data_IF_483152957673
#
_entry.id   IF_483152957673
#
_cell.length_a   1.000
_cell.length_b   1.000
_cell.length_c   1.000
_cell.angle_alpha   90.00
_cell.angle_beta   90.00
_cell.angle_gamma   90.00
#
_symmetry.space_group_name_H-M   'P 1'
#
loop_
_entity.id
_entity.type
_entity.pdbx_description
1 polymer ?
#
# COMPACT_ATOMS: atom_id res chain seq x y z
N UNK A 1 -15.35 -4.66 16.28
CA UNK A 1 -14.56 -3.60 16.07
C UNK A 1 -14.78 -2.30 15.57
N UNK A 2 -14.81 -1.55 15.33
CA UNK A 2 -14.82 -0.11 14.76
C UNK A 2 -14.22 0.00 13.76
N UNK A 3 -15.07 0.08 12.53
CA UNK A 3 -14.21 0.86 11.21
C UNK A 3 -14.12 2.20 11.10
N UNK A 4 -13.18 2.82 10.92
CA UNK A 4 -12.69 4.55 10.35
C UNK A 4 -12.58 4.48 8.91
N UNK A 5 -13.68 4.84 8.37
CA UNK A 5 -13.03 4.69 6.27
C UNK A 5 -12.69 6.44 6.46
N UNK A 6 -11.57 6.21 5.88
CA UNK A 6 -10.72 7.00 5.07
C UNK A 6 -11.00 7.29 3.58
N UNK A 7 -11.94 8.99 2.94
CA UNK A 7 -12.69 8.87 2.09
C UNK A 7 -11.69 10.41 1.07
N UNK A 8 -10.09 9.26 0.61
CA UNK A 8 -8.95 10.67 0.04
C UNK A 8 -9.59 11.06 -1.09
N UNK A 9 -10.14 10.45 -1.82
CA UNK A 9 -10.71 10.77 -3.24
C UNK A 9 -12.01 12.02 -3.23
N UNK A 10 -12.93 12.23 -2.16
CA UNK A 10 -13.74 12.85 -2.42
C UNK A 10 -13.72 14.38 -1.91
N UNK A 11 -12.81 14.47 -0.98
CA UNK A 11 -11.91 15.74 -0.74
C UNK A 11 -11.79 16.84 -1.56
N UNK A 12 -10.93 15.95 -2.60
CA UNK A 12 -10.42 16.08 -3.60
C UNK A 12 -11.20 16.49 -5.08
N UNK A 13 -12.60 16.27 -5.04
CA UNK A 13 -13.13 16.27 -6.03
C UNK A 13 -13.16 15.07 -7.42
N UNK A 14 -12.09 14.02 -6.72
CA UNK A 14 -11.83 12.57 -7.45
C UNK A 14 -12.57 11.95 -7.46
N UNK A 15 -13.09 11.33 -8.67
CA UNK A 15 -14.24 10.64 -8.36
C UNK A 15 -13.62 8.90 -8.75
N UNK A 16 -12.67 9.11 -9.42
CA UNK A 16 -11.43 7.89 -10.06
C UNK A 16 -10.07 8.16 -10.32
N UNK A 17 -9.15 7.04 -10.27
CA UNK A 17 -7.78 7.32 -10.57
C UNK A 17 -7.28 6.40 -11.33
N UNK A 18 -8.08 5.43 -12.01
CA UNK A 18 -8.10 4.40 -12.63
C UNK A 18 -7.37 4.77 -14.18
N UNK A 19 -8.02 5.79 -14.91
CA UNK A 19 -7.49 6.44 -16.13
C UNK A 19 -6.49 7.67 -15.57
N UNK A 20 -6.08 8.44 -14.43
CA UNK A 20 -5.20 9.17 -14.04
C UNK A 20 -4.45 8.76 -12.71
N UNK A 21 -3.85 7.77 -12.50
CA UNK A 21 -3.46 6.96 -11.23
C UNK A 21 -2.49 7.64 -10.25
N UNK A 22 -1.98 8.86 -10.88
CA UNK A 22 -1.21 10.34 -10.22
C UNK A 22 -2.09 11.31 -9.80
N UNK A 23 -3.39 11.90 -9.77
CA UNK A 23 -3.93 12.51 -9.46
C UNK A 23 -4.86 12.44 -8.07
N UNK A 24 -4.22 11.60 -6.95
CA UNK A 24 -4.35 11.05 -6.15
C UNK A 24 -2.87 10.18 -6.16
N UNK A 25 -2.18 10.62 -5.24
CA UNK A 25 -0.81 10.01 -5.01
C UNK A 25 -0.51 9.14 -3.83
N UNK A 26 0.22 7.96 -3.59
CA UNK A 26 0.34 7.64 -2.24
C UNK A 26 0.34 8.27 -1.55
N UNK A 27 1.40 8.94 -1.60
CA UNK A 27 2.21 10.09 -0.31
C UNK A 27 0.46 10.82 0.02
N UNK A 28 -0.22 11.37 -0.55
CA UNK A 28 -1.30 11.76 -0.43
C UNK A 28 -2.20 11.06 0.78
N UNK A 29 -2.08 9.78 0.40
CA UNK A 29 -2.99 8.79 1.18
C UNK A 29 -2.44 8.00 2.30
N UNK A 30 -1.12 8.20 2.31
CA UNK A 30 -0.36 7.96 3.21
C UNK A 30 -0.35 9.25 4.44
N UNK A 31 -0.29 10.23 3.69
CA UNK A 31 -0.32 11.08 4.82
C UNK A 31 -2.05 11.80 5.47
N UNK A 32 -2.77 11.21 4.74
CA UNK A 32 -4.27 11.18 4.91
C UNK A 32 -4.45 10.01 6.33
N UNK A 33 -4.24 8.64 5.94
CA UNK A 33 -3.85 7.42 6.99
C UNK A 33 -2.90 7.56 8.14
N UNK A 34 -2.24 8.78 8.27
CA UNK A 34 -1.43 9.03 9.39
C UNK A 34 -2.04 9.76 10.45
N UNK A 35 -2.66 10.94 9.47
CA UNK A 35 -3.49 12.32 9.81
C UNK A 35 -4.97 11.59 10.70
N UNK A 36 -5.42 10.22 10.30
CA UNK A 36 -6.57 9.89 10.81
C UNK A 36 -5.80 9.13 11.69
N UNK A 37 -5.06 8.49 12.05
CA UNK A 37 -4.48 7.89 13.16
C UNK A 37 -4.24 8.74 14.38
N UNK A 38 -3.75 9.84 14.27
CA UNK A 38 -3.26 10.93 15.18
C UNK A 38 -4.70 11.22 15.57
N UNK A 39 -6.00 11.43 14.65
CA UNK A 39 -7.02 11.93 15.35
C UNK A 39 -7.48 10.79 16.10
N UNK A 40 -7.85 9.45 15.51
CA UNK A 40 -8.28 8.29 16.41
C UNK A 40 -7.43 8.41 18.05
N UNK A 41 -6.53 8.76 18.01
CA UNK A 41 -5.04 8.33 18.90
C UNK A 41 -5.20 9.44 20.28
N UNK A 42 -6.60 10.48 19.60
CA UNK A 42 -7.46 11.41 20.70
C UNK A 42 -8.37 10.95 21.12
N UNK A 43 -9.68 9.97 20.75
CA UNK A 43 -10.69 9.97 20.99
C UNK A 43 -10.59 8.98 22.12
N UNK A 44 -11.39 8.86 23.56
CA UNK A 44 -11.12 8.46 24.30
C UNK A 44 -11.79 7.23 24.18
N UNK A 45 -12.73 6.69 23.19
CA UNK A 45 -12.92 5.53 22.57
C UNK A 45 -12.56 4.80 22.28
N UNK A 46 -11.22 4.95 21.70
CA UNK A 46 -10.33 4.11 21.03
C UNK A 46 -9.04 3.82 21.75
N UNK A 47 -9.25 2.46 21.78
CA UNK A 47 -7.91 1.34 22.00
C UNK A 47 -7.05 2.27 21.30
N UNK A 48 -5.88 3.25 22.16
CA UNK A 48 -4.72 3.06 20.81
C UNK A 48 -3.64 2.43 20.90
N UNK A 49 -3.74 0.86 21.29
CA UNK A 49 -2.97 0.30 21.56
C UNK A 49 -3.34 -1.29 20.24
N UNK A 50 -4.41 -1.08 20.02
CA UNK A 50 -5.39 -2.04 19.07
C UNK A 50 -5.99 -1.15 17.65
N UNK A 51 -5.27 0.17 17.13
CA UNK A 51 -5.83 0.57 15.90
C UNK A 51 -5.07 -0.56 14.76
N UNK A 52 -5.22 -0.91 13.78
CA UNK A 52 -4.63 -1.19 12.76
C UNK A 52 -4.83 -0.85 10.79
N UNK A 53 -3.96 -0.66 10.75
CA UNK A 53 -4.38 0.14 9.43
C UNK A 53 -4.59 -0.73 8.46
N UNK A 54 -5.48 -0.46 7.69
CA UNK A 54 -6.11 -1.48 6.69
C UNK A 54 -6.23 -0.63 5.34
N UNK A 55 -6.13 -1.42 3.87
CA UNK A 55 -5.96 -0.67 2.71
C UNK A 55 -6.21 -1.72 1.68
N UNK A 56 -6.55 -1.21 0.33
CA UNK A 56 -6.37 -2.08 -0.70
C UNK A 56 -6.23 -1.13 -2.11
N UNK A 57 -5.32 -1.74 -2.63
CA UNK A 57 -4.15 -1.19 -3.64
C UNK A 57 -3.61 -0.34 -3.17
N UNK A 58 -4.06 1.28 -3.72
CA UNK A 58 -3.77 2.54 -3.37
C UNK A 58 -3.49 2.65 -1.94
N UNK A 59 -4.84 2.50 -1.45
CA UNK A 59 -4.97 2.06 0.61
C UNK A 59 -4.02 1.36 0.79
N UNK A 60 -3.67 0.16 0.63
CA UNK A 60 -2.81 -1.09 0.64
C UNK A 60 -1.48 -0.35 0.75
N UNK A 61 -0.98 0.06 -0.08
CA UNK A 61 0.21 0.57 -0.28
C UNK A 61 0.56 2.08 0.66
N UNK A 62 -0.46 2.81 1.20
CA UNK A 62 -0.43 3.85 2.11
C UNK A 62 -0.31 3.05 2.94
N UNK A 63 -1.31 1.86 3.79
CA UNK A 63 -1.03 1.12 4.87
C UNK A 63 0.57 0.67 5.06
N UNK A 64 1.31 -0.22 3.97
CA UNK A 64 2.55 -0.28 3.71
C UNK A 64 3.49 0.64 4.48
N UNK A 65 3.80 2.07 3.45
CA UNK A 65 4.31 3.00 4.27
C UNK A 65 4.45 3.60 5.43
N UNK A 66 3.18 3.34 5.84
CA UNK A 66 2.94 3.74 7.17
C UNK A 66 3.29 2.93 8.16
N UNK A 67 4.08 1.42 7.68
CA UNK A 67 4.78 0.84 8.62
C UNK A 67 6.43 1.03 8.32
N UNK A 68 6.83 2.10 7.29
CA UNK A 68 7.80 2.51 7.43
C UNK A 68 8.74 3.94 8.96
N UNK A 69 9.45 2.92 9.71
CA UNK A 69 9.92 3.84 10.88
C UNK A 69 10.06 5.38 10.29
N UNK A 70 11.29 5.28 9.55
CA UNK A 70 11.61 6.62 9.14
C UNK A 70 10.52 7.62 8.72
N UNK A 71 9.38 7.69 8.19
CA UNK A 71 8.06 8.29 7.74
C UNK A 71 7.46 8.39 8.45
N UNK A 72 7.06 7.13 9.33
CA UNK A 72 6.43 7.36 10.89
C UNK A 72 6.98 8.53 11.74
N UNK A 73 7.89 8.66 11.76
CA UNK A 73 8.53 9.64 12.45
C UNK A 73 8.62 11.21 12.38
N UNK A 74 8.08 10.98 11.09
CA UNK A 74 8.16 12.50 10.29
C UNK A 74 6.50 12.93 10.60
N UNK A 75 5.54 12.03 10.23
CA UNK A 75 4.02 12.00 9.95
C UNK A 75 3.19 11.40 11.27
N UNK A 76 3.51 10.84 11.94
CA UNK A 76 2.77 10.33 13.13
C UNK A 76 2.99 11.30 14.60
N UNK A 77 1.97 11.69 15.37
CA UNK A 77 2.56 11.94 16.39
C UNK A 77 3.28 11.33 17.51
N UNK A 78 3.68 11.60 18.52
CA UNK A 78 4.40 11.40 19.64
C UNK A 78 3.33 10.19 20.14
N UNK A 79 3.79 9.29 20.06
CA UNK A 79 3.38 8.05 20.78
C UNK A 79 1.69 7.19 19.97
N UNK A 80 1.52 7.75 18.77
CA UNK A 80 0.61 7.15 18.03
C UNK A 80 0.99 6.76 17.17
N UNK A 81 0.97 5.32 17.13
CA UNK A 81 1.31 3.86 16.37
C UNK A 81 0.10 3.13 16.09
N UNK A 82 0.45 2.40 14.93
CA UNK A 82 -0.94 1.06 14.43
C UNK A 82 -0.21 -0.17 15.41
N UNK A 83 -0.98 -0.81 15.65
CA UNK A 83 -0.80 -2.34 16.05
C UNK A 83 -0.76 -3.36 14.79
N UNK A 84 -1.11 -3.16 13.81
CA UNK A 84 -0.23 -3.77 12.59
C UNK A 84 -0.91 -3.25 11.60
N UNK A 85 -0.78 -4.06 10.61
CA UNK A 85 -0.34 -2.98 9.01
C UNK A 85 -1.47 -4.66 7.94
N UNK A 86 -3.13 -4.16 7.43
CA UNK A 86 -3.18 -4.92 6.83
C UNK A 86 -3.15 -4.61 5.08
N UNK A 87 -3.07 -5.52 4.27
CA UNK A 87 -2.43 -5.03 2.92
C UNK A 87 -2.89 -5.81 1.96
N UNK A 88 -4.19 -5.02 0.93
CA UNK A 88 -4.69 -6.07 -0.25
C UNK A 88 -3.67 -5.41 -1.53
N UNK A 89 -3.54 -6.48 -2.16
CA UNK A 89 -2.51 -5.56 -3.50
C UNK A 89 -1.86 -4.57 -3.44
N UNK A 90 -0.68 -4.40 -2.72
CA UNK A 90 -0.09 -2.70 -2.30
C UNK A 90 0.78 -2.91 -3.29
N UNK A 91 1.20 -1.82 -3.69
CA UNK A 91 2.51 -1.49 -4.73
C UNK A 91 3.85 -1.35 -3.92
N UNK A 92 4.31 -1.94 -4.15
CA UNK A 92 5.62 -2.36 -3.30
C UNK A 92 7.09 -1.56 -3.95
N UNK A 93 6.58 -1.30 -5.03
CA UNK A 93 7.79 -0.41 -6.29
C UNK A 93 8.86 0.31 -5.62
N UNK A 94 8.57 1.42 -4.53
CA UNK A 94 9.44 1.96 -3.89
C UNK A 94 10.46 1.28 -3.03
N UNK A 95 11.14 0.56 -3.10
CA UNK A 95 12.62 0.02 -1.98
C UNK A 95 12.85 1.12 -0.71
N UNK A 96 13.08 1.72 0.40
CA UNK A 96 13.60 2.04 0.89
C UNK A 96 15.07 1.99 1.19
N UNK A 97 15.90 2.75 0.98
CA UNK A 97 17.55 2.16 1.44
C UNK A 97 17.65 1.96 2.88
N UNK A 98 17.12 2.73 3.55
CA UNK A 98 16.97 1.94 5.13
C UNK A 98 15.95 0.73 5.34
N UNK A 99 16.07 -0.04 5.77
CA UNK A 99 15.02 -1.26 6.34
C UNK A 99 14.90 -1.46 7.62
N UNK A 100 14.00 0.24 7.98
CA UNK A 100 13.10 0.04 9.41
C UNK A 100 12.21 0.24 9.38
N UNK A 101 11.48 -0.84 9.43
CA UNK A 101 9.86 -1.01 9.80
C UNK A 101 9.31 -1.45 11.37
N UNK A 102 8.35 -0.94 11.12
CA UNK A 102 7.37 -1.63 12.53
C UNK A 102 7.64 -2.89 12.84
N UNK A 103 8.03 -3.55 14.22
CA UNK A 103 7.91 -4.67 14.36
C UNK A 103 6.61 -5.18 14.82
N UNK A 104 5.08 -4.54 14.59
CA UNK A 104 4.19 -5.33 14.28
C UNK A 104 3.74 -6.24 13.26
N UNK A 105 2.51 -6.22 13.36
CA UNK A 105 2.10 -7.65 12.13
C UNK A 105 1.68 -6.53 11.29
N UNK A 106 2.95 -7.76 10.46
CA UNK A 106 2.80 -6.42 8.38
C UNK A 106 1.94 -7.86 7.72
N UNK A 107 0.70 -7.27 7.32
CA UNK A 107 0.28 -8.91 6.44
C UNK A 107 -0.45 -7.88 5.09
N UNK A 108 0.57 -9.24 3.75
CA UNK A 108 0.04 -8.59 2.78
C UNK A 108 -0.77 -9.97 2.69
N UNK A 109 -1.61 -9.37 1.47
CA UNK A 109 -2.78 -10.31 0.94
C UNK A 109 -2.58 -10.44 -0.72
N UNK A 110 -2.54 -10.45 -1.87
CA UNK A 110 -1.93 -10.66 -3.05
C UNK A 110 -1.88 -11.21 -4.04
N UNK A 111 -2.85 -11.44 -5.42
CA UNK A 111 -3.03 -12.68 -6.26
C UNK A 111 -0.93 -12.51 -7.19
N UNK A 112 -1.05 -13.83 -7.19
CA UNK A 112 0.33 -13.88 -8.32
C UNK A 112 0.44 -13.17 -9.49
N UNK A 113 -0.89 -13.81 -10.22
CA UNK A 113 -1.38 -12.76 -11.52
C UNK A 113 -1.18 -11.24 -11.76
N UNK A 114 -1.00 -11.23 -10.22
CA UNK A 114 -1.47 -9.29 -10.34
C UNK A 114 -0.34 -8.45 -11.26
N UNK A 115 -0.97 -8.02 -12.22
CA UNK A 115 -0.05 -7.20 -13.56
C UNK A 115 -0.48 -5.43 -13.36
N UNK A 116 -0.86 -5.31 -12.21
CA UNK A 116 -0.95 -3.73 -12.11
C UNK A 116 -0.35 -3.70 -10.94
N UNK A 117 -0.18 -4.33 -9.69
CA UNK A 117 0.57 -4.07 -8.89
C UNK A 117 1.67 -5.48 -8.26
N UNK A 118 2.47 -5.90 -8.89
CA UNK A 118 3.12 -7.23 -8.99
C UNK A 118 3.36 -8.00 -8.12
N UNK A 119 3.16 -9.24 -7.42
CA UNK A 119 3.65 -9.28 -5.94
C UNK A 119 5.07 -9.64 -6.15
N UNK A 120 5.92 -9.91 -6.84
CA UNK A 120 7.41 -10.15 -7.30
C UNK A 120 7.91 -8.65 -6.29
N UNK A 121 8.08 -7.64 -6.08
CA UNK A 121 8.45 -6.84 -5.19
C UNK A 121 7.84 -6.98 -4.10
N UNK A 122 6.75 -7.08 -3.52
CA UNK A 122 6.42 -7.72 -2.08
C UNK A 122 6.56 -8.63 -1.67
N UNK A 123 7.23 -9.64 -2.57
CA UNK A 123 7.85 -10.65 -1.76
C UNK A 123 9.22 -10.66 -1.75
N UNK A 124 10.00 -9.60 -2.31
CA UNK A 124 11.73 -9.30 -1.97
C UNK A 124 11.55 -8.28 -0.87
N UNK A 125 10.56 -7.62 -0.67
CA UNK A 125 10.32 -6.61 0.29
C UNK A 125 9.95 -7.41 1.79
N UNK A 126 9.13 -8.68 1.75
CA UNK A 126 8.46 -8.96 2.68
C UNK A 126 9.80 -9.71 3.08
N UNK A 127 10.63 -10.42 2.13
CA UNK A 127 12.26 -11.33 2.68
C UNK A 127 12.82 -10.43 3.19
N UNK A 128 13.29 -9.37 2.75
CA UNK A 128 14.13 -7.57 3.50
C UNK A 128 13.77 -7.51 4.39
N UNK A 129 12.53 -7.31 5.07
CA UNK A 129 11.85 -7.05 6.23
C UNK A 129 12.55 -8.04 7.01
N UNK A 130 12.43 -9.61 6.72
CA UNK A 130 11.92 -10.72 7.66
C UNK A 130 13.79 -10.70 8.05
N UNK A 131 14.38 -10.42 7.02
CA UNK A 131 15.99 -10.74 7.45
C UNK A 131 16.73 -10.29 8.41
N UNK A 132 16.08 -8.63 8.72
CA UNK A 132 16.51 -8.21 9.50
C UNK A 132 15.36 -8.03 10.83
N UNK A 133 14.74 -8.71 10.86
CA UNK A 133 14.15 -9.47 12.34
C UNK A 133 13.00 -8.44 12.38
N UNK A 134 11.97 -8.25 11.54
CA UNK A 134 10.77 -7.97 11.17
C UNK A 134 10.03 -9.03 11.35
N UNK A 135 8.76 -8.46 11.18
CA UNK A 135 7.68 -9.59 11.47
C UNK A 135 6.45 -8.94 10.09
N UNK A 136 7.08 -9.43 8.66
CA UNK A 136 6.10 -9.38 7.63
C UNK A 136 5.54 -10.23 7.22
N UNK A 137 4.12 -10.85 6.41
CA UNK A 137 3.85 -11.52 6.39
C UNK A 137 3.28 -11.69 4.79
N UNK A 138 3.27 -12.60 3.58
CA UNK A 138 2.52 -12.36 2.50
C UNK A 138 1.50 -13.71 2.38
N UNK A 139 0.77 -13.48 1.96
CA UNK A 139 -0.61 -14.28 1.17
C UNK A 139 -0.66 -14.49 -0.42
N UNK A 140 -0.60 -15.67 -0.76
CA UNK A 140 -0.07 -15.38 -2.26
C UNK A 140 -1.50 -16.08 -3.00
N UNK A 141 -1.78 -15.99 -4.00
CA UNK A 141 -3.60 -16.89 -4.38
C UNK A 141 -2.74 -16.63 -6.17
N UNK A 142 -2.80 -18.21 -6.02
CA UNK A 142 -2.12 -18.41 -7.15
C UNK A 142 -3.27 -17.96 -8.62
N UNK A 143 -3.28 -17.54 -9.77
CA UNK A 143 -3.97 -17.10 -10.97
C UNK A 143 -4.96 -16.08 -10.34
N UNK A 144 -4.78 -15.61 -9.38
CA UNK A 144 -5.68 -14.11 -9.29
C UNK A 144 -4.98 -12.78 -9.49
N UNK A 145 -6.04 -12.24 -10.14
CA UNK A 145 -5.25 -11.09 -10.27
C UNK A 145 -5.51 -9.45 -9.14
N UNK A 146 -5.41 -8.02 -9.86
CA UNK A 146 -5.78 -7.34 -8.89
C UNK A 146 -7.07 -7.48 -8.98
N UNK A 147 -7.50 -6.67 -7.04
CA UNK A 147 -8.84 -6.93 -6.93
C UNK A 147 -9.96 -8.44 -6.75
N UNK A 148 -8.98 -9.25 -5.91
CA UNK A 148 -9.12 -10.40 -6.61
C UNK A 148 -10.32 -10.33 -5.37
N UNK A 149 -10.76 -9.47 -4.50
CA UNK A 149 -11.66 -10.14 -3.15
C UNK A 149 -13.41 -8.71 -3.52
N UNK A 150 -12.99 -8.21 -4.98
CA UNK A 150 -13.96 -7.44 -5.02
C UNK A 150 -15.19 -8.33 -5.43
N UNK A 151 -16.41 -7.65 -5.94
CA UNK A 151 -17.84 -8.37 -6.36
C UNK A 151 -17.43 -8.09 -8.20
N UNK A 152 -16.79 -7.10 -8.07
CA UNK A 152 -17.20 -7.05 -9.94
C UNK A 152 -16.27 -7.57 -10.88
N UNK A 153 -16.87 -8.58 -11.66
CA UNK A 153 -16.18 -9.51 -12.34
C UNK A 153 -14.99 -9.31 -13.13
N UNK A 154 -14.42 -10.22 -13.64
CA UNK A 154 -12.52 -9.96 -14.06
C UNK A 154 -12.63 -9.54 -15.43
N UNK A 155 -11.89 -8.18 -15.53
CA UNK A 155 -12.53 -7.43 -16.64
C UNK A 155 -11.04 -6.62 -17.07
N UNK A 156 -10.81 -6.60 -18.60
CA UNK A 156 -10.00 -5.51 -19.06
C UNK A 156 -9.46 -4.47 -18.69
N UNK A 157 -8.60 -3.54 -18.31
CA UNK A 157 -8.72 -2.34 -17.93
C UNK A 157 -7.63 -1.33 -18.90
N UNK A 158 -8.41 -1.07 -20.06
CA UNK A 158 -7.46 -0.18 -20.91
C UNK A 158 -7.02 0.87 -20.77
N UNK A 159 -7.62 2.10 -19.56
CA UNK A 159 -7.18 3.01 -19.08
C UNK A 159 -6.36 2.86 -18.35
N UNK A 160 -5.77 1.59 -17.51
CA UNK A 160 -5.17 1.54 -16.29
C UNK A 160 -3.64 1.91 -16.63
N UNK A 161 -2.36 1.91 -16.17
CA UNK A 161 -1.24 1.30 -16.14
C UNK A 161 -0.79 0.53 -15.11
N UNK A 162 -0.26 -0.53 -15.75
CA UNK A 162 0.93 -1.73 -15.01
C UNK A 162 1.95 -0.91 -14.50
N UNK A 163 2.42 -0.95 -13.37
CA UNK A 163 3.48 -0.46 -12.61
C UNK A 163 4.61 -1.59 -12.43
N UNK A 164 4.45 -3.01 -13.09
CA UNK A 164 5.40 -3.84 -13.53
C UNK A 164 6.99 -3.43 -13.36
N UNK A 165 6.58 -2.71 -13.96
CA UNK A 165 8.49 -1.91 -14.65
C UNK A 165 8.99 -0.73 -13.87
N UNK A 166 8.05 -0.74 -12.74
CA UNK A 166 8.68 0.55 -12.28
C UNK A 166 9.32 0.07 -10.79
N UNK A 167 10.82 0.68 -10.76
CA UNK A 167 11.37 0.52 -9.59
C UNK A 167 12.07 1.77 -9.14
N UNK A 168 11.93 1.95 -7.92
CA UNK A 168 12.17 3.33 -7.63
C UNK A 168 12.66 2.96 -5.87
N UNK A 169 13.63 3.89 -6.02
CA UNK A 169 14.60 4.13 -4.67
C UNK A 169 14.13 5.12 -3.40
N UNK A 170 13.59 4.89 -2.68
CA UNK A 170 12.84 5.97 -1.54
C UNK A 170 14.51 6.14 -0.08
N UNK A 171 15.13 7.20 -0.13
CA UNK A 171 15.74 7.67 0.34
C UNK A 171 15.48 8.36 2.02
N UNK A 172 15.80 7.38 3.19
CA UNK A 172 15.81 8.01 4.39
C UNK A 172 16.19 9.32 4.82
N UNK A 173 17.64 9.63 4.15
CA UNK A 173 18.91 10.26 4.37
C UNK A 173 18.57 11.55 3.62
N UNK A 174 18.08 11.76 2.81
CA UNK A 174 17.54 12.80 1.75
C UNK A 174 16.16 13.26 1.58
N UNK A 175 15.19 12.08 1.45
CA UNK A 175 13.79 12.27 1.88
C UNK A 175 13.71 12.79 0.36
N UNK A 176 14.40 12.09 -0.79
CA UNK A 176 14.29 12.18 -2.10
C UNK A 176 13.42 10.52 -2.84
N UNK A 177 13.15 10.79 -3.54
CA UNK A 177 12.89 9.47 -4.64
C UNK A 177 14.06 9.73 -5.54
N UNK A 178 14.42 8.22 -6.12
CA UNK A 178 15.42 8.26 -7.06
C UNK A 178 14.64 6.77 -7.99
N UNK A 179 15.42 7.27 -9.25
CA UNK A 179 15.21 5.82 -10.23
C UNK A 179 16.29 4.70 -10.06
N UNK A 180 16.33 3.54 -10.37
CA UNK A 180 17.03 2.81 -11.08
C UNK A 180 18.72 3.15 -11.28
N UNK A 181 18.84 4.33 -12.00
CA UNK A 181 20.18 4.65 -12.24
C UNK A 181 20.53 5.67 -11.10
N UNK A 182 19.78 6.02 -10.24
CA UNK A 182 20.55 7.10 -9.20
C UNK A 182 20.36 8.22 -9.66
N UNK A 183 19.33 8.28 -10.47
CA UNK A 183 18.96 10.08 -10.85
C UNK A 183 17.69 10.16 -10.11
N UNK A 184 17.94 11.49 -9.33
CA UNK A 184 17.00 12.04 -8.48
C UNK A 184 15.82 12.49 -9.37
N UNK A 185 14.41 12.13 -8.75
CA UNK A 185 13.69 12.35 -9.11
C UNK A 185 12.72 13.33 -8.08
N UNK A 186 12.16 14.68 -9.24
CA UNK A 186 11.63 15.74 -8.03
C UNK A 186 10.03 15.32 -8.36
N UNK A 187 9.83 14.61 -7.26
CA UNK A 187 8.17 13.96 -6.99
C UNK A 187 7.57 15.61 -6.34
N UNK A 188 7.80 16.44 -6.01
CA UNK A 188 7.14 17.77 -5.63
C UNK A 188 6.75 18.77 -6.90
N UNK A 189 7.63 18.33 -8.24
CA UNK A 189 6.47 19.26 -9.39
C UNK A 189 5.57 18.03 -9.91
N UNK A 190 4.58 18.11 -9.98
CA UNK A 190 3.99 16.97 -10.85
C UNK A 190 3.72 16.73 -12.30
N UNK A 191 4.45 17.47 -12.89
CA UNK A 191 4.53 17.08 -13.76
C UNK A 191 5.79 16.47 -14.11
N UNK A 192 7.33 16.49 -13.61
CA UNK A 192 8.50 15.76 -13.18
C UNK A 192 7.57 14.29 -12.58
N UNK A 193 6.77 14.36 -11.77
CA UNK A 193 6.58 12.82 -10.94
C UNK A 193 5.53 12.28 -12.01
N UNK A 194 4.81 13.12 -12.95
CA UNK A 194 4.06 12.18 -14.15
C UNK A 194 5.11 11.70 -14.85
N UNK A 195 6.22 11.99 -15.61
CA UNK A 195 6.90 12.11 -16.57
C UNK A 195 7.80 10.47 -15.54
N UNK A 196 8.03 10.72 -14.44
CA UNK A 196 8.77 9.49 -13.62
C UNK A 196 7.78 8.04 -13.80
N UNK A 197 7.11 8.81 -13.51
CA UNK A 197 5.78 7.33 -13.68
C UNK A 197 5.59 6.57 -15.21
N UNK A 198 5.30 7.51 -16.18
CA UNK A 198 4.93 7.18 -17.52
C UNK A 198 5.94 6.86 -18.19
N UNK A 199 7.50 6.79 -17.49
CA UNK A 199 8.95 6.24 -17.88
C UNK A 199 8.76 4.88 -17.90
N UNK A 200 7.87 3.98 -16.87
CA UNK A 200 7.97 2.91 -16.50
C UNK A 200 6.98 2.11 -16.60
N UNK A 201 5.71 2.77 -16.46
CA UNK A 201 4.53 1.92 -16.51
C UNK A 201 4.03 1.86 -17.41
N UNK A 202 3.11 0.95 -18.12
CA UNK A 202 2.74 0.53 -19.05
C UNK A 202 1.06 0.12 -19.36
N UNK A 203 0.71 1.06 -20.64
CA UNK A 203 -0.88 1.01 -20.35
C UNK A 203 -1.31 -0.10 -20.90
N UNK A 204 -2.74 -0.02 -20.56
CA UNK A 204 -3.69 -0.85 -21.53
C UNK A 204 -3.76 -2.38 -21.18
N UNK A 205 -2.62 -3.41 -20.34
CA UNK A 205 -2.55 -4.26 -20.39
C UNK A 205 -2.81 -4.81 -19.07
N UNK A 206 -3.82 -3.90 -18.08
CA UNK A 206 -4.16 -4.45 -16.65
C UNK A 206 -5.63 -5.45 -16.35
N UNK A 207 -5.50 -6.52 -16.09
CA UNK A 207 -6.67 -7.29 -15.37
C UNK A 207 -6.78 -7.49 -13.72
N UNK A 208 -8.11 -6.90 -13.60
CA UNK A 208 -8.38 -6.45 -12.02
C UNK A 208 -10.25 -7.03 -12.22
N UNK A 209 -10.18 -7.86 -10.78
CA UNK A 209 -11.79 -8.10 -10.75
C UNK A 209 -11.69 -9.73 -9.88
N UNK A 210 -12.91 -10.09 -9.83
CA UNK A 210 -13.18 -10.74 -8.94
C UNK A 210 -12.32 -11.99 -9.14
N UNK A 211 -11.84 -12.98 -7.83
CA UNK A 211 -11.99 -14.27 -7.84
C UNK A 211 -12.46 -14.85 -6.78
N UNK A 212 -13.93 -15.61 -6.80
CA UNK A 212 -14.45 -15.99 -5.33
C UNK A 212 -14.07 -16.65 -4.64
N UNK A 213 -13.19 -17.75 -5.21
CA UNK A 213 -12.34 -18.96 -4.51
C UNK A 213 -11.34 -17.46 -3.56
N UNK A 214 -10.77 -16.89 -4.05
CA UNK A 214 -9.91 -16.19 -2.98
C UNK A 214 -10.63 -14.92 -2.36
N UNK A 215 -11.78 -14.48 -2.74
CA UNK A 215 -12.36 -13.74 -2.18
C UNK A 215 -12.52 -14.28 -0.49
N UNK A 216 -13.05 -15.63 -0.31
CA UNK A 216 -13.68 -15.95 0.69
C UNK A 216 -12.16 -16.37 1.82
N UNK A 217 -11.38 -16.94 0.98
CA UNK A 217 -10.36 -17.53 1.54
C UNK A 217 -9.67 -16.27 2.35
N UNK A 218 -9.64 -14.99 2.00
CA UNK A 218 -8.85 -13.71 2.31
C UNK A 218 -9.42 -13.69 3.30
N UNK A 219 -10.85 -13.38 3.16
CA UNK A 219 -11.90 -13.18 4.42
C UNK A 219 -11.58 -13.68 5.25
N UNK A 220 -11.67 -15.08 5.40
CA UNK A 220 -11.03 -15.99 6.26
C UNK A 220 -9.99 -15.77 7.28
N UNK A 221 -8.69 -15.73 6.38
CA UNK A 221 -7.78 -15.47 6.38
C UNK A 221 -7.58 -13.91 7.60
N UNK A 222 -7.95 -13.00 7.03
CA UNK A 222 -8.29 -11.37 8.34
C UNK A 222 -9.52 -11.78 9.47
N UNK A 223 -10.04 -12.86 9.21
CA UNK A 223 -11.24 -12.79 10.49
C UNK A 223 -10.44 -14.21 11.27
N UNK A 224 -9.56 -14.92 11.25
CA UNK A 224 -8.24 -15.71 11.97
C UNK A 224 -7.52 -14.55 12.52
N UNK A 225 -7.00 -14.05 11.45
CA UNK A 225 -5.73 -13.07 11.97
C UNK A 225 -6.65 -11.77 12.56
N UNK A 226 -7.78 -11.36 12.87
CA UNK A 226 -8.05 -10.41 13.81
C UNK A 226 -8.51 -11.09 15.31
N UNK A 227 -8.94 -12.20 15.36
CA UNK A 227 -9.24 -13.07 16.64
C UNK A 227 -7.86 -13.40 17.10
N UNK A 228 -7.01 -13.52 16.78
CA UNK A 228 -5.56 -13.84 17.36
C UNK A 228 -4.81 -12.53 17.44
N UNK A 229 -4.94 -11.32 17.10
CA UNK A 229 -4.56 -10.03 17.76
C UNK A 229 -5.68 -9.54 18.54
N UNK A 230 -6.71 -10.35 18.77
CA UNK A 230 -7.57 -9.66 20.32
C UNK A 230 -7.51 -9.91 21.53
#
# INVERSE_FOLDING_TARGET
>A
YLVFAIHPFDSRNVSSTVGDQINVTSETVIYDMAQALNLMSKDSRVNTKKIFAAGWSLGGTASLFNAWTPLQNEIHDEGSNYAGYLMWYPGCLALPDLNQWDQDHLQIYIGESDNWTPAAPCIELVNTINEEGGNAHIELYPNAFHSFDADAPLELHPDAYSWANCKLRLSATTKKVYDPKNKELDFSDPKARRAAYESCATKGEVMAGASPEYKYAADKHLKDLLEELR
#
